data_IF_081686773676
#
_entry.id   IF_081686773676
#
_cell.length_a   1.000
_cell.length_b   1.000
_cell.length_c   1.000
_cell.angle_alpha   90.00
_cell.angle_beta   90.00
_cell.angle_gamma   90.00
#
_symmetry.space_group_name_H-M   'P 1'
#
loop_
_entity.id
_entity.type
_entity.pdbx_description
1 polymer ?
#
# COMPACT_ATOMS: atom_id res chain seq x y z
N UNK A 1 42.74 22.08 63.15
CA UNK A 1 42.37 21.33 61.81
C UNK A 1 41.68 21.82 61.24
N UNK A 2 42.09 21.26 59.83
CA UNK A 2 41.61 21.60 58.58
C UNK A 2 40.75 21.39 57.97
N UNK A 3 39.03 21.30 57.89
CA UNK A 3 38.35 20.03 57.45
C UNK A 3 38.19 21.23 55.90
N UNK A 4 38.67 20.22 55.00
CA UNK A 4 38.91 19.97 53.54
C UNK A 4 37.40 19.52 53.14
N UNK A 5 36.41 21.02 52.23
CA UNK A 5 35.34 20.82 52.09
C UNK A 5 35.58 19.98 50.63
N UNK A 6 35.08 18.86 50.57
CA UNK A 6 35.17 18.27 48.87
C UNK A 6 33.71 18.85 48.27
N UNK A 7 33.72 19.58 47.57
CA UNK A 7 32.93 20.13 46.54
C UNK A 7 32.98 19.12 45.42
N UNK A 8 31.86 18.19 45.23
CA UNK A 8 32.20 17.43 44.36
C UNK A 8 30.82 18.77 43.51
N UNK A 9 31.50 18.25 42.17
CA UNK A 9 30.21 18.78 40.73
C UNK A 9 29.82 17.86 40.47
N UNK A 10 28.28 18.35 40.35
CA UNK A 10 27.33 17.66 40.27
C UNK A 10 27.01 18.09 38.70
N UNK A 11 27.61 16.36 37.72
CA UNK A 11 27.56 16.73 36.72
C UNK A 11 25.71 16.59 36.41
N UNK A 12 24.90 17.58 35.83
CA UNK A 12 23.95 18.32 35.59
C UNK A 12 24.39 17.37 34.11
N UNK A 13 23.88 16.11 33.64
CA UNK A 13 23.48 15.23 32.43
C UNK A 13 21.89 16.28 31.51
N UNK A 14 22.14 16.86 31.35
CA UNK A 14 21.29 17.64 30.40
C UNK A 14 20.60 16.58 29.68
N UNK A 15 19.47 15.73 29.92
CA UNK A 15 18.85 14.77 28.89
C UNK A 15 18.52 16.00 28.07
N UNK A 16 18.93 15.82 26.54
CA UNK A 16 18.73 16.60 25.31
C UNK A 16 17.59 15.86 24.78
N UNK A 17 16.01 16.35 24.85
CA UNK A 17 15.32 15.69 24.24
C UNK A 17 15.61 15.35 22.63
N UNK A 18 15.49 14.22 22.38
CA UNK A 18 15.46 13.86 21.22
C UNK A 18 14.88 14.20 19.95
N UNK A 19 14.41 15.38 19.47
CA UNK A 19 13.80 15.48 18.28
C UNK A 19 13.66 14.34 17.30
N UNK A 20 12.38 13.79 17.17
CA UNK A 20 12.27 12.65 17.06
C UNK A 20 11.92 13.53 15.61
N UNK A 21 12.77 13.21 14.27
CA UNK A 21 12.55 14.09 13.20
C UNK A 21 11.41 12.69 13.07
N UNK A 22 10.01 13.45 12.82
CA UNK A 22 9.53 12.15 12.26
C UNK A 22 9.53 12.36 10.68
N UNK A 23 10.58 11.68 9.98
CA UNK A 23 11.06 10.97 8.72
C UNK A 23 9.43 10.60 8.42
N UNK A 24 8.66 11.50 7.43
CA UNK A 24 7.38 10.74 6.58
C UNK A 24 7.66 9.10 6.06
N UNK A 25 8.05 8.40 7.13
CA UNK A 25 8.83 7.04 5.93
C UNK A 25 7.30 6.08 5.29
N UNK A 26 8.06 5.63 4.30
CA UNK A 26 7.60 4.95 3.46
C UNK A 26 6.62 4.01 4.58
N UNK A 27 5.39 3.76 4.11
CA UNK A 27 4.61 2.26 4.87
C UNK A 27 4.28 1.08 4.53
N UNK A 28 4.41 0.13 5.18
CA UNK A 28 3.87 -1.31 4.27
C UNK A 28 2.37 -1.41 4.96
N UNK A 29 1.56 -1.34 3.26
CA UNK A 29 0.31 -1.17 3.64
C UNK A 29 -0.25 -2.57 3.13
N UNK A 30 -1.29 -2.99 3.53
CA UNK A 30 -2.19 -4.54 3.42
C UNK A 30 -3.60 -3.82 3.05
N UNK A 31 -4.11 -4.15 2.07
CA UNK A 31 -6.00 -4.63 1.53
C UNK A 31 -6.37 -5.33 1.32
N UNK A 32 -7.21 -6.14 2.02
CA UNK A 32 -8.64 -7.10 1.80
C UNK A 32 -9.30 -6.93 0.84
N UNK A 33 -9.43 -7.45 -0.37
CA UNK A 33 -10.28 -7.00 -1.32
C UNK A 33 -11.15 -8.35 -1.61
N UNK A 34 -12.10 -8.27 -2.05
CA UNK A 34 -13.41 -9.47 -2.00
C UNK A 34 -13.70 -9.05 -3.74
N UNK A 35 -14.19 -10.04 -4.23
CA UNK A 35 -14.68 -9.53 -5.30
C UNK A 35 -15.61 -10.65 -5.89
N UNK A 36 -17.16 -9.88 -5.68
CA UNK A 36 -18.30 -10.94 -5.98
C UNK A 36 -19.31 -10.19 -7.09
N UNK A 37 -19.84 -11.45 -7.83
CA UNK A 37 -20.33 -11.19 -8.70
C UNK A 37 -19.64 -10.16 -9.71
N UNK A 38 -18.22 -10.29 -10.07
CA UNK A 38 -17.66 -9.26 -11.03
C UNK A 38 -17.39 -7.77 -10.02
N UNK A 39 -17.70 -7.91 -9.11
CA UNK A 39 -17.57 -6.74 -8.16
C UNK A 39 -17.39 -6.40 -6.92
N UNK A 40 -16.49 -4.90 -6.68
CA UNK A 40 -15.84 -4.97 -5.30
C UNK A 40 -16.66 -3.81 -4.39
N UNK A 41 -16.64 -4.09 -3.13
CA UNK A 41 -17.86 -3.37 -2.39
C UNK A 41 -17.87 -1.67 -2.37
N UNK A 42 -18.47 -1.11 -2.70
CA UNK A 42 -18.31 0.58 -2.90
C UNK A 42 -17.12 1.01 -1.95
N UNK A 43 -17.27 0.60 -0.73
CA UNK A 43 -15.97 1.47 0.00
C UNK A 43 -14.64 0.91 0.07
N UNK A 44 -14.65 -0.03 -1.00
CA UNK A 44 -12.92 -1.22 -0.94
C UNK A 44 -13.23 -0.60 -2.41
N UNK A 45 -13.13 0.27 -2.90
CA UNK A 45 -13.31 0.68 -5.17
C UNK A 45 -11.82 1.88 -5.07
N UNK A 46 -11.97 2.04 -3.83
CA UNK A 46 -10.56 3.45 -3.99
C UNK A 46 -9.54 3.36 -3.03
N UNK A 47 -8.34 2.61 -3.06
CA UNK A 47 -7.33 2.58 -2.45
C UNK A 47 -6.41 3.13 -2.70
N UNK A 48 -6.14 4.43 -1.27
CA UNK A 48 -5.72 5.28 -1.63
C UNK A 48 -4.28 5.40 -0.46
N UNK A 49 -3.05 5.59 -0.98
CA UNK A 49 -1.78 5.23 -0.70
C UNK A 49 -0.76 6.75 -0.88
N UNK A 50 0.44 6.70 0.24
CA UNK A 50 1.07 7.70 -0.37
C UNK A 50 2.18 7.20 -1.58
N UNK A 51 2.99 8.12 -1.94
CA UNK A 51 4.53 7.71 -2.74
C UNK A 51 5.34 7.08 -1.86
N UNK A 52 5.96 6.16 -2.36
CA UNK A 52 6.57 5.39 -1.73
C UNK A 52 6.13 3.96 -0.35
N UNK A 53 4.77 3.85 -0.80
CA UNK A 53 4.45 3.42 -0.03
C UNK A 53 4.66 1.79 -0.60
N UNK A 54 4.93 0.42 0.44
CA UNK A 54 4.83 -0.96 0.03
C UNK A 54 2.98 -1.00 0.28
N UNK A 55 3.05 -2.01 -0.83
CA UNK A 55 1.73 -1.79 -1.23
C UNK A 55 1.23 -3.39 -1.45
N UNK A 56 0.63 -4.15 -0.45
CA UNK A 56 -0.44 -5.71 -0.77
C UNK A 56 -1.72 -5.29 -0.88
N UNK A 57 -2.12 -6.06 -1.88
CA UNK A 57 -3.40 -6.46 -2.15
C UNK A 57 -4.21 -7.72 -2.66
N UNK A 58 -4.51 -7.97 -1.51
CA UNK A 58 -4.96 -9.38 -1.13
C UNK A 58 -6.35 -9.40 -1.20
N UNK A 59 -6.85 -10.11 -2.87
CA UNK A 59 -7.79 -10.58 -3.31
C UNK A 59 -8.03 -11.88 -3.45
N UNK A 60 -9.75 -11.68 -3.19
CA UNK A 60 -10.65 -12.94 -3.30
C UNK A 60 -11.43 -13.10 -4.27
N UNK A 61 -12.38 -13.97 -4.99
CA UNK A 61 -13.24 -14.11 -5.84
C UNK A 61 -13.82 -15.36 -5.92
N UNK A 62 -15.02 -15.55 -5.91
CA UNK A 62 -16.17 -16.14 -6.40
C UNK A 62 -16.18 -16.55 -7.70
N UNK A 63 -15.23 -16.16 -8.38
CA UNK A 63 -14.98 -16.84 -9.84
C UNK A 63 -12.82 -16.46 -10.19
N UNK A 64 -12.93 -17.58 -11.24
CA UNK A 64 -11.05 -17.42 -11.71
C UNK A 64 -11.25 -15.83 -12.45
N UNK A 65 -10.45 -14.98 -12.51
CA UNK A 65 -10.16 -13.50 -12.66
C UNK A 65 -8.45 -13.52 -13.32
N UNK A 66 -8.42 -12.51 -13.79
CA UNK A 66 -6.56 -12.48 -14.33
C UNK A 66 -7.18 -10.73 -14.17
N UNK A 67 -6.25 -10.03 -13.23
CA UNK A 67 -6.34 -8.72 -12.43
C UNK A 67 -5.31 -8.13 -13.40
N UNK A 68 -5.59 -6.75 -14.06
CA UNK A 68 -4.00 -6.04 -14.13
C UNK A 68 -4.42 -4.64 -13.60
N UNK A 69 -3.38 -3.80 -12.98
CA UNK A 69 -2.67 -3.38 -12.58
C UNK A 69 -2.26 -2.03 -13.96
N UNK A 70 -3.08 -0.78 -13.92
CA UNK A 70 -2.50 0.01 -15.24
C UNK A 70 -1.68 0.63 -14.70
N UNK A 71 -0.39 1.04 -15.00
CA UNK A 71 0.43 1.91 -14.74
C UNK A 71 1.94 1.57 -14.36
N UNK A 72 1.65 0.20 -13.53
CA UNK A 72 2.45 -0.70 -12.82
C UNK A 72 2.88 -1.85 -13.78
N UNK A 73 1.98 -2.31 -14.55
CA UNK A 73 1.97 -3.71 -15.43
C UNK A 73 2.40 -4.87 -14.65
N UNK A 74 1.39 -4.96 -13.71
CA UNK A 74 1.25 -6.21 -13.16
C UNK A 74 -0.16 -6.69 -13.40
N UNK A 75 0.28 -8.08 -13.66
CA UNK A 75 -0.71 -8.99 -13.83
C UNK A 75 -1.37 -9.84 -12.66
N UNK A 76 -2.13 -10.41 -11.78
CA UNK A 76 -2.36 -11.44 -10.94
C UNK A 76 -3.76 -12.66 -11.60
N UNK A 77 -3.41 -13.29 -11.09
CA UNK A 77 -4.52 -14.43 -11.48
C UNK A 77 -5.01 -15.10 -9.67
N UNK A 78 -6.38 -14.66 -10.07
CA UNK A 78 -7.19 -15.22 -9.15
C UNK A 78 -7.93 -16.22 -9.24
N UNK A 79 -8.28 -17.01 -8.11
CA UNK A 79 -8.59 -18.73 -8.05
C UNK A 79 -9.52 -18.21 -7.08
N UNK A 80 -10.90 -18.96 -7.57
CA UNK A 80 -11.93 -19.17 -5.94
C UNK A 80 -11.30 -20.30 -5.00
N UNK A 81 -11.73 -19.42 -3.94
CA UNK A 81 -11.24 -20.48 -2.25
C UNK A 81 -9.59 -20.07 -2.08
N UNK A 82 -8.70 -19.09 -2.94
CA UNK A 82 -7.94 -18.82 -2.54
C UNK A 82 -7.13 -17.47 -2.51
N UNK A 83 -6.52 -17.38 -1.80
CA UNK A 83 -5.94 -15.35 -1.87
C UNK A 83 -5.00 -15.53 -2.71
N UNK A 84 -5.28 -14.66 -3.81
CA UNK A 84 -4.12 -14.15 -4.61
C UNK A 84 -3.76 -12.26 -4.01
N UNK A 85 -2.43 -12.62 -3.97
CA UNK A 85 -1.53 -11.41 -3.71
C UNK A 85 -1.13 -10.79 -4.68
N UNK A 86 -1.04 -9.32 -4.67
CA UNK A 86 -0.83 -8.15 -5.75
C UNK A 86 0.21 -6.84 -4.88
N UNK A 87 1.51 -7.27 -5.52
CA UNK A 87 2.31 -6.59 -4.11
C UNK A 87 2.93 -5.32 -4.99
N UNK A 88 3.15 -4.48 -4.81
CA UNK A 88 4.11 -2.96 -5.74
C UNK A 88 4.19 -2.04 -4.90
N UNK A 89 5.09 -1.39 -5.52
CA UNK A 89 5.67 0.09 -4.50
C UNK A 89 5.37 1.15 -5.12
N UNK A 90 4.42 2.34 -4.69
CA UNK A 90 3.82 3.09 -5.06
C UNK A 90 4.45 4.59 -5.51
N UNK A 91 5.22 3.73 -6.64
CA UNK A 91 6.06 4.87 -7.18
C UNK A 91 5.84 6.46 -7.51
N UNK A 92 4.96 6.34 -8.73
CA UNK A 92 4.76 7.32 -9.26
C UNK A 92 3.52 7.78 -8.43
N UNK A 93 2.87 8.94 -8.35
CA UNK A 93 1.86 9.85 -7.99
C UNK A 93 0.84 9.63 -9.36
N UNK A 94 -0.81 9.38 -9.22
CA UNK A 94 -1.43 9.45 -9.71
C UNK A 94 -2.66 8.05 -9.38
N UNK A 95 -3.54 8.11 -10.38
CA UNK A 95 -4.59 6.92 -10.14
C UNK A 95 -4.47 6.04 -11.26
N UNK A 96 -4.31 4.94 -10.87
CA UNK A 96 -4.28 3.77 -11.76
C UNK A 96 -4.99 2.79 -11.62
N UNK A 97 -5.66 2.49 -12.70
CA UNK A 97 -7.07 1.33 -12.28
C UNK A 97 -6.54 -0.25 -12.36
N UNK A 98 -7.25 -0.53 -11.77
CA UNK A 98 -7.10 -2.38 -11.54
C UNK A 98 -8.76 -3.08 -11.94
N UNK A 99 -8.46 -3.90 -13.25
CA UNK A 99 -9.30 -4.10 -14.41
C UNK A 99 -9.33 -5.44 -14.67
N UNK A 100 -10.36 -5.97 -14.94
CA UNK A 100 -10.15 -7.61 -15.15
C UNK A 100 -9.73 -7.89 -16.72
N UNK A 101 -9.10 -8.02 -16.77
CA UNK A 101 -8.35 -9.13 -18.32
C UNK A 101 -9.13 -9.87 -18.70
N UNK A 102 -9.95 -9.52 -19.68
CA UNK A 102 -10.73 -10.24 -20.15
C UNK A 102 -10.21 -10.21 -21.62
N UNK A 103 -9.53 -11.52 -21.95
CA UNK A 103 -9.14 -11.88 -23.62
C UNK A 103 -10.28 -12.01 -24.48
N UNK A 104 -10.30 -11.01 -25.49
CA UNK A 104 -11.81 -10.56 -26.09
C UNK A 104 -10.89 -12.05 -27.46
N UNK A 105 -12.39 -13.00 -27.95
CA UNK A 105 -12.29 -13.74 -29.01
C UNK A 105 -11.99 -12.78 -30.18
N UNK A 106 -10.85 -13.05 -31.16
CA UNK A 106 -10.59 -12.57 -32.49
C UNK A 106 -9.62 -11.27 -32.25
N UNK A 107 -9.04 -11.17 -31.12
CA UNK A 107 -7.61 -9.96 -31.02
C UNK A 107 -8.19 -8.48 -30.79
N UNK A 108 -8.87 -8.56 -30.16
CA UNK A 108 -9.10 -6.95 -29.15
C UNK A 108 -9.36 -7.26 -27.71
N UNK A 109 -9.00 -6.33 -27.03
CA UNK A 109 -8.92 -6.08 -25.73
C UNK A 109 -10.33 -5.15 -25.61
N UNK A 110 -11.26 -6.03 -24.37
CA UNK A 110 -12.14 -4.84 -23.87
C UNK A 110 -11.54 -4.08 -22.43
N UNK A 111 -11.92 -2.99 -22.61
CA UNK A 111 -11.95 -2.64 -20.88
C UNK A 111 -13.33 -2.57 -20.60
N UNK A 112 -12.65 -3.06 -19.26
CA UNK A 112 -13.98 -2.75 -18.48
C UNK A 112 -13.92 -1.57 -17.40
N UNK A 113 -15.29 -1.63 -17.08
CA UNK A 113 -14.79 -0.73 -15.95
C UNK A 113 -14.14 -1.24 -14.50
N UNK A 114 -13.23 -0.07 -14.20
CA UNK A 114 -12.09 -0.55 -13.21
C UNK A 114 -12.76 -1.40 -12.37
N UNK A 115 -12.57 -2.18 -11.12
CA UNK A 115 -12.83 -2.70 -10.31
C UNK A 115 -12.43 -2.05 -8.71
N UNK A 116 -11.17 -1.43 -9.12
CA UNK A 116 -10.61 -0.86 -7.95
C UNK A 116 -9.77 0.52 -8.56
N UNK A 117 -10.13 1.46 -8.12
CA UNK A 117 -8.72 2.40 -8.23
C UNK A 117 -7.55 3.11 -7.37
N UNK A 118 -6.61 2.85 -7.57
CA UNK A 118 -5.18 2.61 -6.88
C UNK A 118 -4.92 4.65 -7.32
N UNK A 119 -5.02 5.29 -5.69
CA UNK A 119 -4.90 6.69 -5.65
C UNK A 119 -3.79 6.59 -5.21
N UNK A 120 -2.43 7.44 -5.97
CA UNK A 120 -1.42 7.83 -4.81
C UNK A 120 -0.87 8.98 -5.06
N UNK A 121 -1.09 9.63 -3.66
CA UNK A 121 -0.69 10.84 -3.27
C UNK A 121 0.58 10.94 -3.21
N UNK A 122 1.54 12.31 -3.57
CA UNK A 122 2.29 12.68 -2.92
C UNK A 122 2.82 12.47 -1.49
N UNK A 123 3.69 12.24 -0.92
CA UNK A 123 4.09 12.23 0.54
C UNK A 123 4.86 13.51 1.29
#
# INVERSE_FOLDING_TARGET
MTIARIIRPILVLAAMPALGIDATRAEELTFELNVERGRVPPAMRLVRVKQGDAVRLRWRSDRPLLLHLHGYDIETKIEPGAVAELAFTARATGRFPIQVHTPKQGGGHTHEAPLVQVEVVPR
#
